data_IF_074949732022
#
_entry.id   IF_074949732022
#
_cell.length_a   1.000
_cell.length_b   1.000
_cell.length_c   1.000
_cell.angle_alpha   90.00
_cell.angle_beta   90.00
_cell.angle_gamma   90.00
#
_symmetry.space_group_name_H-M   'P 1'
#
loop_
_entity.id
_entity.type
_entity.pdbx_description
1 polymer ?
#
# COMPACT_ATOMS: atom_id res chain seq x y z
N UNK A 1 -21.97 -14.05 -13.72
CA UNK A 1 -21.35 -14.33 -12.59
C UNK A 1 -19.84 -13.19 -12.80
N UNK A 2 -19.75 -12.52 -11.78
CA UNK A 2 -18.82 -11.40 -11.90
C UNK A 2 -17.42 -11.80 -11.91
N UNK A 3 -16.86 -11.46 -12.27
CA UNK A 3 -15.22 -11.87 -12.32
C UNK A 3 -14.16 -11.85 -10.57
N UNK A 4 -15.11 -11.03 -9.82
CA UNK A 4 -14.98 -10.89 -8.86
C UNK A 4 -15.32 -12.13 -7.88
N UNK A 5 -16.61 -12.99 -8.25
CA UNK A 5 -16.71 -14.19 -7.66
C UNK A 5 -16.21 -15.66 -8.06
N UNK A 6 -15.43 -15.39 -9.22
CA UNK A 6 -14.23 -16.66 -9.98
C UNK A 6 -13.34 -16.41 -8.98
N UNK A 7 -12.92 -14.98 -8.85
CA UNK A 7 -11.13 -14.81 -7.84
C UNK A 7 -11.99 -15.02 -6.50
N UNK A 8 -12.63 -14.87 -5.71
CA UNK A 8 -13.45 -15.50 -4.46
C UNK A 8 -13.18 -16.50 -3.94
N UNK A 9 -13.94 -17.33 -5.46
CA UNK A 9 -13.72 -19.02 -5.25
C UNK A 9 -12.60 -19.54 -5.42
N UNK A 10 -11.73 -18.63 -6.48
CA UNK A 10 -10.12 -19.67 -6.57
C UNK A 10 -9.51 -19.33 -5.79
N UNK A 11 -9.94 -18.35 -4.64
CA UNK A 11 -9.22 -17.85 -2.84
C UNK A 11 -9.50 -19.50 -2.23
N UNK A 12 -11.12 -19.59 -1.94
CA UNK A 12 -11.74 -20.36 -1.48
C UNK A 12 -10.81 -22.02 -1.67
N UNK A 13 -10.24 -22.14 -2.82
CA UNK A 13 -9.83 -23.76 -3.37
C UNK A 13 -8.24 -23.78 -2.61
N UNK A 14 -7.63 -22.76 -2.21
CA UNK A 14 -6.06 -22.61 -2.49
C UNK A 14 -5.32 -22.04 -1.72
N UNK A 15 -5.54 -22.65 -0.16
CA UNK A 15 -5.45 -22.14 0.99
C UNK A 15 -4.05 -22.41 1.75
N UNK A 16 -3.43 -23.11 0.62
CA UNK A 16 -1.84 -23.76 0.83
C UNK A 16 -0.03 -23.17 0.65
N UNK A 17 -1.01 -22.24 -0.03
CA UNK A 17 0.47 -21.64 -1.44
C UNK A 17 0.87 -20.19 -0.67
N UNK A 18 2.01 -20.00 -0.58
CA UNK A 18 2.91 -19.09 -0.36
C UNK A 18 2.39 -17.81 -0.72
N UNK A 19 1.75 -17.47 -1.92
CA UNK A 19 1.36 -16.06 -3.17
C UNK A 19 -0.12 -15.95 -2.17
N UNK A 20 -0.27 -16.93 -1.61
CA UNK A 20 -2.22 -15.89 -0.95
C UNK A 20 -2.08 -14.64 -0.10
N UNK A 21 -1.34 -13.93 0.65
CA UNK A 21 -1.05 -12.64 1.06
C UNK A 21 -1.26 -11.56 -0.22
N UNK A 22 -0.79 -12.12 -1.54
CA UNK A 22 -1.04 -10.93 -2.39
C UNK A 22 -2.32 -10.78 -3.38
N UNK A 23 -3.11 -12.31 -3.21
CA UNK A 23 -4.11 -13.07 -3.87
C UNK A 23 -5.08 -11.91 -2.84
N UNK A 24 -5.01 -12.12 -1.50
CA UNK A 24 -6.20 -11.97 -0.53
C UNK A 24 -6.16 -10.12 -1.25
N UNK A 25 -4.89 -8.93 -1.05
CA UNK A 25 -4.59 -7.91 -1.20
C UNK A 25 -5.35 -7.67 -2.46
N UNK A 26 -5.16 -8.26 -3.64
CA UNK A 26 -5.81 -7.97 -4.94
C UNK A 26 -6.68 -7.78 -5.18
N UNK A 27 -7.42 -9.18 -4.33
CA UNK A 27 -9.32 -9.54 -3.73
C UNK A 27 -9.54 -8.21 -3.09
N UNK A 28 -9.12 -7.71 -2.49
CA UNK A 28 -9.39 -6.55 -0.68
C UNK A 28 -9.91 -4.99 -2.57
N UNK A 29 -8.83 -5.26 -3.08
CA UNK A 29 -8.51 -3.57 -4.18
C UNK A 29 -9.58 -4.16 -5.50
N UNK A 30 -9.83 -4.84 -5.91
CA UNK A 30 -11.19 -5.47 -6.42
C UNK A 30 -12.14 -5.29 -5.72
N UNK A 31 -12.48 -5.61 -4.78
CA UNK A 31 -13.86 -5.60 -4.11
C UNK A 31 -14.39 -3.73 -4.39
N UNK A 32 -12.81 -3.40 -3.31
CA UNK A 32 -13.00 -1.80 -3.36
C UNK A 32 -13.47 -0.59 -4.45
N UNK A 33 -12.50 -1.55 -5.65
CA UNK A 33 -13.01 -1.11 -6.98
C UNK A 33 -14.17 -0.89 -7.46
N UNK A 34 -15.28 -2.11 -6.83
CA UNK A 34 -16.43 -2.53 -7.45
C UNK A 34 -17.33 -1.70 -6.65
N UNK A 35 -17.02 -1.00 -5.32
CA UNK A 35 -17.52 0.36 -4.20
C UNK A 35 -17.64 -0.73 -3.34
N UNK A 36 -17.22 -2.16 -3.10
CA UNK A 36 -17.72 -2.75 -2.06
C UNK A 36 -16.13 -1.87 -0.86
N UNK A 37 -15.35 -1.24 -0.38
CA UNK A 37 -15.17 -0.76 0.29
C UNK A 37 -14.99 -1.53 1.81
N UNK A 38 -15.89 -1.52 2.23
CA UNK A 38 -15.93 -2.33 3.80
C UNK A 38 -15.70 -3.50 3.49
N UNK A 39 -15.70 -4.00 2.50
CA UNK A 39 -15.55 -6.17 2.49
C UNK A 39 -14.12 -5.80 2.09
N UNK A 40 -13.44 -5.47 1.20
CA UNK A 40 -12.13 -5.19 0.99
C UNK A 40 -10.80 -4.92 2.21
N UNK A 41 -11.70 -3.35 2.88
CA UNK A 41 -11.06 -3.79 4.82
C UNK A 41 -10.83 -4.34 5.28
N UNK A 42 -12.43 -5.41 5.56
CA UNK A 42 -12.53 -6.23 5.97
C UNK A 42 -11.37 -7.74 5.93
N UNK A 43 -11.43 -7.71 4.74
CA UNK A 43 -10.29 -8.67 3.84
C UNK A 43 -9.43 -8.48 4.25
N UNK A 44 -8.33 -7.17 3.90
CA UNK A 44 -7.49 -6.87 4.36
C UNK A 44 -6.84 -7.26 6.20
N UNK A 45 -7.95 -6.75 6.76
CA UNK A 45 -7.38 -7.29 8.34
C UNK A 45 -7.79 -8.21 8.86
N UNK A 46 -8.18 -9.08 8.40
CA UNK A 46 -8.58 -10.53 8.19
C UNK A 46 -6.95 -11.39 8.23
N UNK A 47 -6.72 -10.96 6.85
CA UNK A 47 -5.51 -11.21 6.34
C UNK A 47 -4.50 -10.79 7.10
N UNK A 48 -4.11 -10.15 6.89
CA UNK A 48 -3.27 -9.14 8.06
C UNK A 48 -2.92 -9.92 9.47
N UNK A 49 -3.91 -10.11 10.10
CA UNK A 49 -4.08 -10.98 11.23
C UNK A 49 -3.85 -12.60 11.21
N UNK A 50 -4.10 -13.15 9.84
CA UNK A 50 -3.03 -14.02 9.60
C UNK A 50 -2.53 -14.33 9.14
N UNK A 51 -1.32 -13.58 8.66
CA UNK A 51 0.06 -13.13 8.65
C UNK A 51 1.03 -13.33 9.70
N UNK A 52 0.07 -12.49 11.13
CA UNK A 52 0.83 -12.51 12.46
C UNK A 52 0.92 -13.86 13.05
N UNK A 53 -0.29 -14.88 12.32
CA UNK A 53 -0.11 -16.41 13.05
C UNK A 53 0.64 -17.22 11.97
N UNK A 54 1.42 -17.05 10.75
CA UNK A 54 1.62 -17.93 9.96
C UNK A 54 3.20 -17.20 9.51
N UNK A 55 3.70 -16.42 9.95
CA UNK A 55 4.65 -15.96 9.41
C UNK A 55 5.13 -15.44 8.16
N UNK A 56 3.93 -15.45 7.59
CA UNK A 56 3.94 -15.04 5.80
C UNK A 56 4.17 -14.06 5.40
N UNK A 57 5.04 -13.04 6.05
CA UNK A 57 4.87 -11.66 5.96
C UNK A 57 5.21 -10.67 5.00
N UNK A 58 5.81 -11.43 3.90
CA UNK A 58 6.81 -11.01 2.68
C UNK A 58 5.44 -9.62 2.22
N UNK A 59 4.50 -10.28 1.96
CA UNK A 59 3.69 -8.89 1.40
C UNK A 59 2.70 -7.71 2.12
N UNK A 60 3.17 -7.99 3.23
CA UNK A 60 2.42 -7.17 4.24
C UNK A 60 2.54 -5.65 4.24
N UNK A 61 3.43 -5.22 3.75
CA UNK A 61 3.62 -3.73 3.94
C UNK A 61 3.28 -3.20 2.59
N UNK A 62 2.72 -4.03 1.46
CA UNK A 62 1.58 -3.62 0.26
C UNK A 62 0.70 -3.67 0.83
N UNK A 63 0.34 -4.76 1.89
CA UNK A 63 -1.37 -4.78 2.18
C UNK A 63 -1.45 -3.81 3.24
N UNK A 64 -0.84 -3.02 4.17
CA UNK A 64 -1.14 -1.95 4.82
C UNK A 64 -0.58 -0.80 3.62
N UNK A 65 -0.05 -0.72 2.72
CA UNK A 65 -0.21 0.58 1.13
C UNK A 65 -1.70 0.38 1.23
N UNK A 66 -2.02 -0.52 0.57
CA UNK A 66 -3.33 -0.63 -0.37
C UNK A 66 -4.81 -0.97 0.20
N UNK A 67 -4.41 -0.66 1.95
CA UNK A 67 -5.30 -0.76 3.20
C UNK A 67 -5.86 1.14 3.32
N UNK A 68 -4.49 1.66 3.19
CA UNK A 68 -4.73 3.17 3.28
C UNK A 68 -5.44 3.37 1.74
N UNK A 69 -5.46 2.84 0.49
CA UNK A 69 -5.91 3.65 -0.23
C UNK A 69 -7.15 2.99 -0.58
N UNK A 70 -7.73 2.29 -0.25
CA UNK A 70 -8.98 1.99 0.46
C UNK A 70 -9.53 2.69 1.35
N UNK A 71 -9.01 2.70 2.67
CA UNK A 71 -9.46 4.04 3.47
C UNK A 71 -9.80 5.62 2.90
N UNK A 72 -8.69 5.39 2.21
CA UNK A 72 -9.14 7.28 1.18
C UNK A 72 -9.98 7.49 0.04
N UNK A 73 -10.44 6.30 -0.30
CA UNK A 73 -11.49 5.89 -1.53
C UNK A 73 -12.91 5.76 -0.41
N UNK A 74 -12.77 5.06 0.43
CA UNK A 74 -14.17 5.06 1.36
C UNK A 74 -14.37 6.66 1.84
N UNK A 75 -13.92 7.15 2.56
CA UNK A 75 -13.72 8.70 3.09
C UNK A 75 -12.39 9.32 2.77
N UNK A 76 -12.19 10.49 1.46
CA UNK A 76 -11.09 11.40 1.22
C UNK A 76 -10.91 12.07 2.07
N UNK A 77 -11.61 12.43 3.41
CA UNK A 77 -11.98 13.71 4.30
C UNK A 77 -11.22 12.64 5.53
N UNK A 78 -11.38 11.85 6.25
CA UNK A 78 -10.79 11.27 7.45
C UNK A 78 -9.85 10.60 6.32
N UNK A 79 -7.86 11.57 6.73
CA UNK A 79 -7.04 11.03 6.36
C UNK A 79 -5.87 10.00 7.14
N UNK A 80 -6.57 10.12 8.54
CA UNK A 80 -5.92 9.86 10.04
C UNK A 80 -5.16 8.43 9.80
N UNK A 81 -6.37 7.63 9.70
CA UNK A 81 -6.44 6.12 9.38
C UNK A 81 -5.75 5.96 8.31
N UNK A 82 -5.58 6.40 7.43
CA UNK A 82 -4.81 6.10 5.96
C UNK A 82 -3.13 6.79 6.24
N UNK A 83 -3.30 7.43 6.60
CA UNK A 83 -1.78 8.24 7.44
C UNK A 83 -1.11 6.73 8.15
N UNK A 84 -1.54 6.26 9.46
CA UNK A 84 -1.06 5.13 10.24
C UNK A 84 -1.07 4.65 9.22
N UNK A 85 -1.60 3.54 8.59
CA UNK A 85 -1.47 2.74 7.69
C UNK A 85 -0.32 2.42 6.73
N UNK A 86 0.03 3.52 5.91
CA UNK A 86 0.93 3.82 5.18
C UNK A 86 2.01 4.08 6.39
N UNK A 87 2.69 4.98 7.09
CA UNK A 87 3.56 4.53 8.57
C UNK A 87 4.13 3.03 8.42
N UNK A 88 2.54 2.36 9.04
CA UNK A 88 2.77 1.07 8.93
C UNK A 88 3.50 0.44 7.49
N UNK A 89 3.21 0.54 6.60
CA UNK A 89 3.70 0.29 5.61
C UNK A 89 5.45 0.40 5.42
N UNK A 90 5.48 1.39 5.33
CA UNK A 90 6.78 1.94 5.30
C UNK A 90 7.80 1.09 6.48
N UNK A 91 7.35 1.23 7.24
CA UNK A 91 7.82 0.53 9.06
C UNK A 91 8.46 -1.14 8.19
N UNK A 92 7.16 -1.56 8.26
CA UNK A 92 7.21 -2.82 7.58
C UNK A 92 8.42 -3.34 6.43
N UNK A 93 8.30 -2.25 5.46
CA UNK A 93 8.98 -2.75 4.25
C UNK A 93 10.74 -2.04 4.96
N UNK A 94 10.61 -1.46 5.64
CA UNK A 94 12.41 -1.01 6.28
C UNK A 94 12.85 -2.46 6.78
N UNK A 95 11.64 -2.64 7.80
CA UNK A 95 12.14 -4.26 8.95
C UNK A 95 12.79 -5.12 7.62
N UNK A 96 12.02 -5.30 6.59
CA UNK A 96 12.10 -6.75 5.89
C UNK A 96 13.10 -5.99 5.00
N UNK A 97 13.84 -4.83 4.61
CA UNK A 97 14.52 -4.23 3.17
C UNK A 97 14.00 -4.49 2.08
N UNK A 98 12.71 -4.11 2.18
CA UNK A 98 12.34 -4.13 1.41
C UNK A 98 11.85 -2.40 0.44
N UNK A 99 12.83 -2.06 -0.22
CA UNK A 99 12.93 -0.98 -0.53
C UNK A 99 12.33 -0.54 -1.91
N UNK A 100 11.83 -1.42 -2.90
CA UNK A 100 10.53 -1.25 -3.91
C UNK A 100 9.56 -1.33 -2.72
N UNK A 101 9.03 -1.71 -2.03
CA UNK A 101 7.38 -1.32 -0.85
C UNK A 101 7.78 -0.20 -0.22
N UNK A 102 8.88 0.06 0.31
CA UNK A 102 8.81 1.34 1.06
C UNK A 102 8.82 2.85 0.16
N UNK A 103 10.00 2.28 -1.14
CA UNK A 103 9.32 3.73 -1.35
C UNK A 103 7.71 3.79 -1.93
N UNK A 104 6.94 2.64 -2.68
CA UNK A 104 5.70 2.75 -2.74
C UNK A 104 4.57 3.54 -1.85
N UNK A 105 5.05 2.84 -0.50
CA UNK A 105 4.62 3.55 0.88
C UNK A 105 4.72 4.98 0.98
N UNK A 106 6.23 5.22 0.77
CA UNK A 106 6.72 6.78 1.07
C UNK A 106 5.77 7.63 -0.06
N UNK A 107 5.84 7.23 -1.37
CA UNK A 107 5.14 7.92 -2.57
C UNK A 107 3.65 8.22 -2.11
N UNK A 108 3.13 7.52 -1.36
CA UNK A 108 1.86 7.27 -1.54
C UNK A 108 1.54 8.44 0.14
N UNK A 109 2.66 8.54 0.65
CA UNK A 109 2.22 9.02 2.31
C UNK A 109 2.63 10.46 2.05
N UNK A 110 3.71 10.83 0.85
CA UNK A 110 3.91 11.87 0.63
C UNK A 110 3.02 13.15 -0.67
N UNK A 111 1.93 12.24 -1.12
CA UNK A 111 1.08 12.89 -2.44
C UNK A 111 -0.05 13.35 -0.88
N UNK A 112 -0.35 12.17 0.37
CA UNK A 112 -1.47 12.52 1.19
C UNK A 112 -0.78 13.97 2.36
N UNK A 113 0.54 13.95 2.72
CA UNK A 113 0.74 15.22 2.80
C UNK A 113 1.11 16.60 2.33
N UNK A 114 1.50 16.06 1.23
CA UNK A 114 1.40 17.23 -0.17
C UNK A 114 -0.28 17.98 -0.23
N UNK A 115 -1.13 17.15 -0.14
CA UNK A 115 -2.56 17.03 -0.50
C UNK A 115 -3.22 17.90 0.98
N UNK A 116 -2.61 17.68 2.15
CA UNK A 116 -2.56 18.24 3.45
C UNK A 116 -1.54 19.33 4.06
N UNK A 117 -1.38 20.09 2.90
CA UNK A 117 -0.57 21.46 2.70
C UNK A 117 1.03 20.86 4.03
N UNK A 118 1.67 19.74 3.95
CA UNK A 118 2.19 19.27 5.12
C UNK A 118 3.51 19.00 3.97
N UNK A 119 3.85 20.20 2.92
CA UNK A 119 5.31 19.91 2.09
C UNK A 119 6.66 19.46 2.74
N UNK A 120 7.03 19.73 3.91
CA UNK A 120 8.31 18.90 4.54
C UNK A 120 8.30 17.95 5.44
N UNK A 121 7.01 17.13 5.79
CA UNK A 121 6.88 15.80 6.30
C UNK A 121 6.76 15.22 4.47
N UNK A 122 6.09 15.50 3.81
CA UNK A 122 6.51 14.97 2.53
C UNK A 122 7.76 14.70 1.84
N UNK A 123 8.60 15.99 2.22
CA UNK A 123 9.85 15.74 1.74
C UNK A 123 10.76 14.94 2.58
N UNK A 124 10.10 14.58 3.82
CA UNK A 124 11.08 13.98 4.79
C UNK A 124 10.54 12.49 5.00
N UNK A 125 9.35 12.13 4.52
CA UNK A 125 9.81 10.64 4.23
C UNK A 125 9.54 9.95 2.96
N UNK A 126 9.59 10.92 2.26
CA UNK A 126 9.94 10.37 -0.28
C UNK A 126 11.70 10.39 0.27
N UNK A 127 12.25 11.61 0.16
CA UNK A 127 13.69 11.85 -0.31
C UNK A 127 14.58 10.46 0.42
N UNK A 128 14.42 9.81 1.57
CA UNK A 128 15.07 8.99 1.53
C UNK A 128 15.09 7.74 1.23
N UNK A 129 13.42 7.15 0.87
CA UNK A 129 12.77 6.29 0.29
C UNK A 129 13.35 6.09 -0.86
N UNK A 130 13.69 6.93 -1.54
CA UNK A 130 14.43 7.27 -2.99
C UNK A 130 15.61 7.11 -3.09
N UNK A 131 16.12 7.10 -2.43
CA UNK A 131 17.72 7.45 -1.99
C UNK A 131 18.55 6.01 -2.61
N UNK A 132 19.20 5.78 -3.59
CA UNK A 132 20.31 4.85 -4.03
C UNK A 132 19.47 4.19 -4.66
N UNK A 133 18.05 4.26 -5.77
CA UNK A 133 17.47 4.32 -6.59
C UNK A 133 18.42 4.15 -7.87
N UNK A 134 18.72 3.53 -8.79
CA UNK A 134 19.08 4.17 -10.31
C UNK A 134 18.13 5.15 -10.71
N UNK A 135 19.05 5.97 -11.49
CA UNK A 135 17.49 7.01 -12.31
C UNK A 135 17.27 6.44 -13.85
N UNK A 136 16.39 5.64 -13.38
CA UNK A 136 16.24 4.44 -14.46
C UNK A 136 14.75 4.30 -14.82
N UNK A 137 13.96 4.48 -15.88
CA UNK A 137 12.52 4.37 -16.54
C UNK A 137 12.07 3.39 -15.67
N UNK A 138 12.19 2.47 -15.18
CA UNK A 138 11.89 0.81 -14.80
C UNK A 138 10.94 0.48 -13.68
N UNK A 139 11.42 2.06 -12.77
CA UNK A 139 10.49 2.05 -11.32
C UNK A 139 9.69 3.44 -11.34
N UNK A 140 7.74 3.20 -11.99
CA UNK A 140 7.06 4.12 -12.07
C UNK A 140 7.11 4.85 -10.92
N UNK A 141 7.46 4.59 -9.81
CA UNK A 141 7.38 5.16 -8.44
C UNK A 141 8.31 6.41 -8.60
N UNK A 142 9.79 6.26 -8.93
CA UNK A 142 10.64 6.89 -9.25
C UNK A 142 10.38 8.24 -10.32
N UNK A 143 9.40 7.85 -11.05
CA UNK A 143 8.69 8.69 -12.33
C UNK A 143 7.85 9.88 -11.70
N UNK A 144 7.23 9.02 -11.24
CA UNK A 144 6.66 9.94 -10.12
C UNK A 144 7.16 10.64 -8.89
N UNK A 145 7.76 10.08 -8.03
CA UNK A 145 8.39 11.02 -7.12
C UNK A 145 9.78 11.96 -7.09
N UNK A 146 10.22 11.93 -8.62
CA UNK A 146 11.32 13.15 -8.53
C UNK A 146 10.65 13.77 -8.70
N UNK A 147 9.44 14.16 -9.88
CA UNK A 147 9.61 15.76 -9.88
C UNK A 147 8.69 16.33 -8.63
N UNK A 148 7.48 15.35 -7.71
CA UNK A 148 7.57 15.54 -6.44
C UNK A 148 8.32 16.30 -5.83
N UNK A 149 9.64 15.64 -5.30
CA UNK A 149 10.69 16.06 -4.54
C UNK A 149 11.12 16.91 -5.14
N UNK A 150 11.30 17.83 -6.23
CA UNK A 150 11.57 18.85 -7.23
C UNK A 150 10.86 19.69 -6.37
N UNK A 151 9.69 19.53 -6.52
CA UNK A 151 8.22 20.85 -6.09
C UNK A 151 8.52 20.82 -4.91
N UNK A 152 8.80 19.80 -4.01
CA UNK A 152 8.98 20.23 -2.73
C UNK A 152 10.07 21.09 -1.71
N UNK A 153 11.32 20.96 -2.92
CA UNK A 153 12.97 21.22 -2.53
C UNK A 153 12.63 22.78 -2.43
N UNK A 154 11.33 23.38 -3.51
CA UNK A 154 11.09 25.12 -3.57
C UNK A 154 10.61 25.57 -2.39
#
# INVERSE_FOLDING_TARGET
>A
MSSLDEMRRGLAIDREHWFLPSLEAALAEAEARAGETDAGLQRLDDALAELERTEQRWYEAEMHRIRAEILLKRDPVDTAAAEQSLQAAIAVAQSQKARSFELRAALALAKLYRAANRGADAHAVLAPAAEGFPPTRQFPELTEGQPLLSALSR
#
